data_IF_008918709851
#
_entry.id   IF_008918709851
#
_cell.length_a   1.000
_cell.length_b   1.000
_cell.length_c   1.000
_cell.angle_alpha   90.00
_cell.angle_beta   90.00
_cell.angle_gamma   90.00
#
_symmetry.space_group_name_H-M   'P 1'
#
loop_
_entity.id
_entity.type
_entity.pdbx_description
1 polymer ?
#
# COMPACT_ATOMS: atom_id res chain seq x y z
N UNK A 1 5.52 -30.91 -11.18
CA UNK A 1 5.77 -30.06 -9.64
C UNK A 1 6.33 -28.91 -10.82
N UNK A 2 5.66 -27.68 -10.20
CA UNK A 2 6.17 -26.71 -10.58
C UNK A 2 5.83 -25.16 -9.42
N UNK A 3 7.16 -24.79 -8.73
CA UNK A 3 7.36 -24.61 -6.93
C UNK A 3 7.38 -22.79 -7.82
N UNK A 4 6.48 -21.62 -8.29
CA UNK A 4 6.70 -20.99 -8.08
C UNK A 4 6.37 -20.35 -6.65
N UNK A 5 7.93 -20.35 -6.46
CA UNK A 5 8.08 -19.62 -5.10
C UNK A 5 8.11 -17.82 -5.62
N UNK A 6 7.78 -17.26 -4.99
CA UNK A 6 7.64 -16.13 -5.73
C UNK A 6 9.10 -15.64 -4.90
N UNK A 7 10.09 -15.20 -5.93
CA UNK A 7 11.45 -15.14 -6.05
C UNK A 7 11.87 -13.94 -5.34
N UNK A 8 12.03 -14.11 -4.28
CA UNK A 8 12.12 -13.04 -3.14
C UNK A 8 13.39 -11.91 -3.81
N UNK A 9 13.82 -10.98 -4.29
CA UNK A 9 14.85 -10.55 -4.95
C UNK A 9 15.75 -10.71 -3.61
N UNK A 10 16.89 -11.46 -3.66
CA UNK A 10 17.71 -11.55 -2.53
C UNK A 10 18.57 -10.68 -2.48
N UNK A 11 17.99 -9.58 -1.77
CA UNK A 11 18.82 -8.61 -1.18
C UNK A 11 20.28 -8.79 -0.75
N UNK A 12 21.48 -8.20 -0.62
CA UNK A 12 22.53 -8.70 0.20
C UNK A 12 21.98 -8.17 1.79
N UNK A 13 21.73 -9.19 2.63
CA UNK A 13 21.14 -8.58 3.53
C UNK A 13 19.61 -8.94 4.11
N UNK A 14 19.11 -9.32 5.54
CA UNK A 14 18.16 -9.33 6.18
C UNK A 14 16.84 -8.23 5.52
N UNK A 15 16.06 -8.72 4.58
CA UNK A 15 14.99 -7.79 4.43
C UNK A 15 14.15 -6.78 5.42
N UNK A 16 13.36 -5.66 4.63
CA UNK A 16 12.30 -5.01 5.90
C UNK A 16 12.18 -5.78 6.88
N UNK A 17 12.13 -5.10 8.58
CA UNK A 17 11.03 -5.40 9.46
C UNK A 17 9.88 -4.52 9.46
N UNK A 18 8.26 -4.58 9.75
CA UNK A 18 7.43 -4.52 9.97
C UNK A 18 7.27 -2.79 10.07
N UNK A 19 8.18 -2.32 10.80
CA UNK A 19 8.18 -0.71 11.04
C UNK A 19 8.60 -0.32 9.40
N UNK A 20 9.62 -0.70 8.98
CA UNK A 20 10.73 -0.52 7.71
C UNK A 20 9.56 -0.55 6.77
N UNK A 21 8.63 -1.54 6.13
CA UNK A 21 7.62 -1.28 5.61
C UNK A 21 6.83 -0.23 5.43
N UNK A 22 6.11 -0.10 6.93
CA UNK A 22 5.32 0.89 6.85
C UNK A 22 5.95 2.68 7.16
N UNK A 23 7.01 2.90 7.73
CA UNK A 23 7.69 4.16 7.32
C UNK A 23 8.20 4.32 5.81
N UNK A 24 8.43 3.43 4.76
CA UNK A 24 9.15 3.07 3.77
C UNK A 24 8.04 3.66 2.77
N UNK A 25 6.81 2.96 3.39
CA UNK A 25 5.69 2.90 2.49
C UNK A 25 4.51 4.25 2.40
N UNK A 26 4.84 4.50 3.81
CA UNK A 26 4.23 5.84 3.91
C UNK A 26 4.46 7.18 3.55
N UNK A 27 5.83 7.30 4.14
CA UNK A 27 7.00 8.39 3.13
C UNK A 27 7.14 8.18 1.53
N UNK A 28 7.11 7.63 0.84
CA UNK A 28 7.04 7.43 -0.48
C UNK A 28 5.64 7.87 -1.10
N UNK A 29 4.27 7.57 -0.21
CA UNK A 29 2.90 7.78 -0.71
C UNK A 29 2.50 9.38 -0.44
N UNK A 30 3.70 9.81 1.05
CA UNK A 30 3.10 11.19 1.40
C UNK A 30 3.82 11.92 0.31
N UNK A 31 5.22 11.60 -0.01
CA UNK A 31 6.49 12.48 -0.51
C UNK A 31 5.24 12.59 -2.00
N UNK A 32 5.14 11.76 -2.90
CA UNK A 32 4.84 11.50 -4.51
C UNK A 32 3.36 12.15 -4.40
N UNK A 33 2.25 11.96 -3.53
CA UNK A 33 0.74 12.15 -3.24
C UNK A 33 1.05 13.74 -2.72
N UNK A 34 1.62 13.94 -2.19
CA UNK A 34 1.78 15.39 -1.66
C UNK A 34 2.06 16.05 -2.74
N UNK A 35 2.99 15.76 -3.24
CA UNK A 35 3.86 16.51 -4.36
C UNK A 35 2.66 16.82 -5.63
N UNK A 36 1.40 15.20 -6.31
CA UNK A 36 0.61 15.80 -7.21
C UNK A 36 -0.82 16.33 -6.60
N UNK A 37 -0.67 16.59 -5.45
CA UNK A 37 -2.14 17.17 -4.82
C UNK A 37 -1.48 19.18 -4.70
N UNK A 38 -0.22 19.41 -4.05
CA UNK A 38 0.07 20.29 -4.74
C UNK A 38 0.31 21.22 -6.40
N UNK A 39 0.20 20.57 -7.14
CA UNK A 39 0.23 20.71 -8.58
C UNK A 39 -0.92 20.34 -9.31
N UNK A 40 -1.79 19.56 -9.36
CA UNK A 40 -2.66 19.18 -9.73
C UNK A 40 -4.21 19.51 -9.28
N UNK A 41 -3.95 19.95 -7.35
CA UNK A 41 -5.09 19.60 -6.93
C UNK A 41 -5.62 18.55 -6.62
N UNK A 42 -5.53 17.40 -7.09
CA UNK A 42 -6.42 16.25 -6.55
C UNK A 42 -5.55 15.17 -6.84
N UNK A 43 -5.75 14.09 -6.29
CA UNK A 43 -5.05 12.67 -6.98
C UNK A 43 -4.72 12.23 -8.10
N UNK A 44 -3.80 12.02 -8.64
CA UNK A 44 -4.15 11.13 -9.84
C UNK A 44 -3.48 10.08 -10.56
N UNK A 45 -3.15 9.51 -11.81
CA UNK A 45 -2.29 8.78 -12.17
C UNK A 45 -0.83 8.24 -11.53
N UNK A 46 -0.21 9.41 -11.09
CA UNK A 46 1.36 9.77 -10.40
C UNK A 46 0.82 8.60 -9.11
N UNK A 47 0.11 9.20 -8.28
CA UNK A 47 -0.41 8.49 -7.05
C UNK A 47 -0.38 7.18 -6.89
N UNK A 48 -1.87 6.94 -7.93
CA UNK A 48 -2.27 5.78 -8.13
C UNK A 48 -1.43 4.63 -8.26
N UNK A 49 -0.37 5.09 -9.28
CA UNK A 49 0.81 4.69 -9.81
C UNK A 49 2.05 3.62 -8.65
N UNK A 50 2.48 5.16 -7.88
CA UNK A 50 2.95 4.79 -6.75
C UNK A 50 2.88 4.09 -6.03
N UNK A 51 1.44 4.09 -5.34
CA UNK A 51 0.84 3.45 -4.98
C UNK A 51 0.82 1.60 -4.94
N UNK A 52 0.72 1.58 -6.19
CA UNK A 52 0.62 -0.14 -6.95
C UNK A 52 2.49 -0.21 -6.33
N UNK A 53 3.64 0.51 -6.51
CA UNK A 53 4.56 0.61 -6.52
C UNK A 53 5.08 0.11 -5.42
N UNK A 54 4.79 0.68 -4.60
CA UNK A 54 4.98 0.98 -2.89
C UNK A 54 4.49 -0.36 -2.46
N UNK A 55 3.24 -0.99 -3.04
CA UNK A 55 2.80 -2.24 -2.62
C UNK A 55 3.28 -3.44 -2.94
N UNK A 56 4.35 -3.63 -4.17
CA UNK A 56 5.06 -4.12 -4.26
C UNK A 56 6.28 -4.04 -3.88
N UNK A 57 7.20 -3.40 -3.23
CA UNK A 57 7.46 -3.11 -3.29
C UNK A 57 8.07 -3.55 -1.48
N UNK A 58 7.18 -2.84 -0.88
CA UNK A 58 6.83 -3.80 0.53
C UNK A 58 6.62 -5.23 0.89
N UNK A 59 6.23 -5.50 -0.29
CA UNK A 59 5.65 -7.23 -0.42
C UNK A 59 7.05 -8.34 -0.77
N UNK A 60 8.09 -7.73 -1.50
CA UNK A 60 9.08 -8.04 -2.02
C UNK A 60 10.29 -8.30 -1.49
N UNK A 61 10.50 -6.92 -0.78
CA UNK A 61 11.76 -6.43 0.18
C UNK A 61 11.50 -6.45 1.79
N UNK A 62 10.26 -7.24 1.88
CA UNK A 62 9.43 -7.32 3.41
C UNK A 62 10.04 -8.95 3.73
N UNK A 63 10.17 -8.98 4.97
CA UNK A 63 10.63 -10.23 5.79
C UNK A 63 9.58 -11.02 6.04
N UNK A 64 9.27 -12.40 6.05
CA UNK A 64 8.08 -13.41 6.23
C UNK A 64 7.58 -12.42 7.46
N UNK A 65 6.01 -12.73 6.84
CA UNK A 65 5.27 -11.74 7.92
C UNK A 65 5.27 -10.61 8.03
N UNK A 66 6.09 -9.77 6.88
CA UNK A 66 5.40 -8.35 6.60
C UNK A 66 4.62 -8.44 5.63
N UNK A 67 4.17 -9.50 4.66
CA UNK A 67 3.10 -9.35 3.48
C UNK A 67 1.65 -8.19 4.10
N UNK A 68 1.00 -8.93 5.45
CA UNK A 68 0.43 -8.18 6.12
C UNK A 68 0.19 -6.54 6.18
N UNK A 69 1.42 -6.10 7.07
CA UNK A 69 1.35 -5.17 7.08
C UNK A 69 1.86 -4.42 5.32
N UNK A 70 2.39 -4.74 4.45
CA UNK A 70 2.59 -4.53 3.20
C UNK A 70 1.55 -4.13 2.64
N UNK A 71 0.41 -4.63 2.63
CA UNK A 71 -0.77 -4.84 1.90
C UNK A 71 -1.62 -3.61 2.46
N UNK A 72 -1.54 -3.19 4.02
CA UNK A 72 -2.55 -2.52 4.75
C UNK A 72 -2.39 -1.32 4.73
N UNK A 73 -0.75 -0.80 4.50
CA UNK A 73 -0.06 0.71 4.99
C UNK A 73 -0.60 1.74 3.43
N UNK A 74 -0.36 1.08 2.11
CA UNK A 74 -0.38 1.89 1.56
C UNK A 74 -2.34 2.90 0.96
N UNK A 75 -2.88 2.03 1.34
CA UNK A 75 -4.19 2.96 1.72
C UNK A 75 -4.48 3.49 2.56
N UNK A 76 -3.72 3.27 4.07
CA UNK A 76 -4.07 4.11 4.97
C UNK A 76 -2.79 5.32 4.75
N UNK A 77 -1.87 5.10 4.04
CA UNK A 77 -1.11 5.83 4.04
C UNK A 77 -1.67 6.81 2.95
N UNK A 78 -2.15 6.67 1.91
CA UNK A 78 -2.80 7.28 1.36
C UNK A 78 -3.99 8.40 1.54
N UNK A 79 -4.64 7.70 2.04
CA UNK A 79 -5.55 8.57 2.66
C UNK A 79 -5.36 9.72 4.12
N UNK A 80 -4.27 8.99 4.95
CA UNK A 80 -4.03 9.97 5.73
C UNK A 80 -3.17 10.94 5.07
N UNK A 81 -2.47 10.79 3.85
CA UNK A 81 -1.81 11.56 3.56
C UNK A 81 -2.65 13.01 3.03
N UNK A 82 -3.62 12.46 2.09
CA UNK A 82 -5.00 13.75 1.71
C UNK A 82 -5.46 14.43 2.66
N UNK A 83 -5.80 13.52 3.45
CA UNK A 83 -6.73 14.12 5.13
C UNK A 83 -6.16 15.20 5.42
N UNK A 84 -4.63 14.81 5.66
CA UNK A 84 -3.53 16.02 6.21
C UNK A 84 -3.58 17.15 5.12
N UNK A 85 -3.38 16.96 3.92
CA UNK A 85 -3.30 17.84 2.54
C UNK A 85 -4.56 18.88 3.01
N UNK A 86 -6.07 17.75 3.09
CA UNK A 86 -6.87 18.76 2.45
C UNK A 86 -7.24 20.05 4.15
N UNK A 87 -7.21 18.97 5.32
CA UNK A 87 -6.88 19.84 6.44
C UNK A 87 -6.42 21.33 6.56
N UNK A 88 -4.85 20.96 6.26
CA UNK A 88 -3.94 22.14 5.93
C UNK A 88 -4.49 22.94 4.78
N UNK A 89 -5.00 22.53 4.05
CA UNK A 89 -6.01 23.44 2.24
C UNK A 89 -7.07 24.07 2.85
N UNK A 90 -7.97 23.85 3.34
CA UNK A 90 -9.12 23.73 3.24
C UNK A 90 -9.88 24.20 4.54
N UNK A 91 -9.15 23.46 5.94
CA UNK A 91 -9.33 23.68 7.20
C UNK A 91 -10.44 22.98 7.62
N UNK A 92 -11.11 22.98 8.79
CA UNK A 92 -12.22 21.55 9.46
C UNK A 92 -13.08 22.23 8.85
N UNK A 93 -13.58 22.11 7.38
CA UNK A 93 -15.09 22.25 7.09
C UNK A 93 -15.10 20.81 6.27
N UNK A 94 -16.26 20.47 7.20
CA UNK A 94 -16.53 18.82 7.60
C UNK A 94 -17.19 18.37 6.13
N UNK A 95 -18.00 19.23 5.15
CA UNK A 95 -18.35 19.15 3.99
C UNK A 95 -17.79 19.28 2.80
N UNK A 96 -17.05 20.01 3.22
CA UNK A 96 -15.46 20.51 2.15
C UNK A 96 -14.87 19.65 2.08
N UNK A 97 -14.07 19.29 3.36
CA UNK A 97 -13.19 18.15 3.77
C UNK A 97 -13.52 16.40 3.28
N UNK A 98 -14.95 15.94 3.35
CA UNK A 98 -15.83 14.88 3.08
C UNK A 98 -15.67 14.59 1.77
N UNK A 99 -16.13 15.59 0.94
CA UNK A 99 -16.05 15.84 -0.41
C UNK A 99 -14.57 15.55 -1.18
N UNK A 100 -13.98 16.32 -0.77
CA UNK A 100 -12.69 16.48 -1.78
C UNK A 100 -11.86 15.36 -1.19
N UNK A 101 -11.99 14.88 -0.16
CA UNK A 101 -11.59 13.18 0.27
C UNK A 101 -11.91 12.05 -0.50
N UNK A 102 -13.19 12.18 -0.82
CA UNK A 102 -13.70 11.02 -1.31
C UNK A 102 -13.72 11.39 -3.08
N UNK A 103 -13.36 12.70 -3.40
CA UNK A 103 -13.24 12.80 -4.84
C UNK A 103 -11.74 12.13 -4.92
N UNK A 104 -10.69 12.49 -3.66
CA UNK A 104 -9.35 12.07 -4.67
C UNK A 104 -9.55 10.35 -4.34
N UNK A 105 -10.41 9.94 -3.15
CA UNK A 105 -10.32 8.30 -2.83
C UNK A 105 -10.89 7.63 -4.37
N UNK A 106 -12.00 8.48 -5.10
CA UNK A 106 -12.08 7.60 -6.18
C UNK A 106 -11.39 7.60 -7.00
N UNK A 107 -10.78 9.05 -7.25
CA UNK A 107 -10.08 8.98 -8.64
C UNK A 107 -8.76 7.80 -8.29
N UNK A 108 -8.36 7.54 -7.13
CA UNK A 108 -7.50 6.43 -7.02
C UNK A 108 -8.16 4.99 -7.02
N UNK A 109 -9.30 4.61 -7.16
CA UNK A 109 -10.18 3.78 -6.51
C UNK A 109 -9.70 2.39 -7.38
N UNK A 110 -9.52 2.53 -8.48
CA UNK A 110 -8.82 1.63 -9.67
C UNK A 110 -7.59 1.04 -9.15
N UNK A 111 -6.78 1.68 -9.11
CA UNK A 111 -5.46 1.33 -8.38
C UNK A 111 -5.67 0.60 -6.84
N UNK A 112 -6.46 1.14 -6.18
CA UNK A 112 -6.21 0.62 -4.83
C UNK A 112 -7.26 -0.85 -4.72
N UNK A 113 -7.52 -1.34 -5.86
CA UNK A 113 -8.26 -2.25 -6.45
C UNK A 113 -7.71 -3.19 -6.70
N UNK A 114 -6.82 -2.90 -7.90
CA UNK A 114 -5.67 -4.08 -8.20
C UNK A 114 -4.63 -4.01 -7.51
N UNK A 115 -3.72 -3.05 -6.66
CA UNK A 115 -3.40 -3.41 -5.66
C UNK A 115 -4.00 -4.07 -4.39
N UNK A 116 -4.94 -4.10 -4.02
CA UNK A 116 -5.31 -4.63 -2.61
C UNK A 116 -6.14 -6.36 -3.88
N UNK A 117 -6.36 -6.25 -4.80
CA UNK A 117 -6.77 -7.90 -4.97
C UNK A 117 -4.96 -8.93 -4.96
N UNK A 118 -4.23 -8.06 -5.41
CA UNK A 118 -2.67 -8.55 -5.79
C UNK A 118 -1.89 -9.26 -4.18
N UNK A 119 -1.91 -7.77 -3.42
CA UNK A 119 -1.56 -7.95 -1.88
C UNK A 119 -2.21 -8.81 -1.22
N UNK A 120 -3.89 -8.78 -1.33
CA UNK A 120 -4.49 -9.93 -0.48
C UNK A 120 -4.38 -11.17 -1.08
N UNK A 121 -4.11 -11.74 -2.29
CA UNK A 121 -3.97 -13.07 -2.98
C UNK A 121 -2.58 -13.43 -2.47
N UNK A 122 -1.37 -12.73 -2.45
CA UNK A 122 -0.16 -12.66 -2.08
C UNK A 122 -0.05 -13.69 -0.47
N UNK A 123 -0.80 -12.33 -0.11
CA UNK A 123 -0.72 -12.89 1.65
C UNK A 123 -1.34 -13.99 2.14
N UNK A 124 -2.46 -14.84 1.67
CA UNK A 124 -3.52 -15.41 1.49
C UNK A 124 -2.80 -16.83 0.92
N UNK A 125 -2.20 -16.94 -0.06
CA UNK A 125 -0.81 -18.15 -0.83
C UNK A 125 0.14 -17.87 0.16
N UNK A 126 0.62 -16.90 0.89
CA UNK A 126 1.53 -17.14 1.93
C UNK A 126 1.38 -18.17 3.02
N UNK A 127 0.18 -17.58 3.72
CA UNK A 127 -1.05 -18.20 4.66
C UNK A 127 -1.26 -19.77 4.46
N UNK A 128 -1.75 -19.99 3.15
CA UNK A 128 -2.01 -21.43 2.72
C UNK A 128 -0.75 -22.45 2.50
N UNK A 129 0.22 -21.22 2.41
CA UNK A 129 1.78 -22.73 2.24
C UNK A 129 2.27 -22.94 3.32
N UNK A 130 2.35 -22.17 4.65
CA UNK A 130 2.57 -21.71 6.22
C UNK A 130 1.77 -23.13 6.74
N UNK A 131 0.33 -23.41 6.72
CA UNK A 131 -0.48 -24.60 7.02
C UNK A 131 0.37 -26.13 6.53
N UNK A 132 1.05 -26.60 7.07
CA UNK A 132 1.67 -27.84 7.75
C UNK A 132 -0.06 -29.10 7.27
N UNK A 133 0.02 -29.72 6.62
CA UNK A 133 -1.33 -30.72 6.16
C UNK A 133 -1.37 -31.19 7.60
N UNK A 134 -2.65 -30.93 8.27
CA UNK A 134 -3.30 -32.01 9.63
C UNK A 134 -2.99 -33.77 9.48
N UNK A 135 -2.26 -34.32 10.72
CA UNK A 135 -1.67 -35.53 10.71
C UNK A 135 -3.20 -36.37 11.01
N UNK A 136 -2.81 -37.19 9.65
CA UNK A 136 -4.09 -38.18 9.35
C UNK A 136 -3.86 -38.82 10.75
N UNK A 137 -4.95 -38.90 11.29
CA UNK A 137 -4.75 -39.85 12.61
C UNK A 137 -5.43 -40.90 12.04
#
# INVERSE_FOLDING_TARGET
>A
MSTSAQTKIKISGPGLKKEGVVVLQSLFIAAFTGIELLFRSGAGIISGFILCLVLFGGIRFGRKGTTYVAVVTPPLAFAASVLLYQILSVGLSPSRLGLEFIASLASIAPYLMVSALYGWFVFFNEKAKARKPKPRT
#
